data_IF_191395585374
#
_entry.id   IF_191395585374
#
_cell.length_a   1.000
_cell.length_b   1.000
_cell.length_c   1.000
_cell.angle_alpha   90.00
_cell.angle_beta   90.00
_cell.angle_gamma   90.00
#
_symmetry.space_group_name_H-M   'P 1'
#
loop_
_entity.id
_entity.type
_entity.pdbx_description
1 polymer ?
#
# COMPACT_ATOMS: atom_id res chain seq x y z
N UNK A 1 10.56 0.12 19.56
CA UNK A 1 9.20 1.16 18.77
C UNK A 1 9.64 1.76 17.85
N UNK A 2 10.91 1.16 16.90
CA UNK A 2 11.31 1.95 15.63
C UNK A 2 11.04 0.63 14.47
N UNK A 3 10.79 -0.66 14.33
CA UNK A 3 10.55 -1.14 13.17
C UNK A 3 9.27 -0.66 12.84
N UNK A 4 8.12 -0.74 14.12
CA UNK A 4 6.65 -0.47 13.61
C UNK A 4 6.33 0.86 12.52
N UNK A 5 7.21 1.98 13.54
CA UNK A 5 7.19 3.22 12.69
C UNK A 5 7.68 2.95 10.83
N UNK A 6 9.02 2.28 10.69
CA UNK A 6 9.28 2.04 9.77
C UNK A 6 8.30 1.03 8.33
N UNK A 7 7.47 0.27 8.94
CA UNK A 7 6.71 -0.39 8.04
C UNK A 7 5.61 0.20 7.75
N UNK A 8 4.67 1.36 9.20
CA UNK A 8 4.05 2.59 8.59
C UNK A 8 4.41 3.59 7.47
N UNK A 9 5.73 4.11 7.49
CA UNK A 9 6.01 4.56 6.96
C UNK A 9 6.38 4.25 5.25
N UNK A 10 6.66 2.66 5.01
CA UNK A 10 6.85 2.48 3.77
C UNK A 10 5.10 2.11 3.24
N UNK A 11 4.44 1.81 3.96
CA UNK A 11 2.68 1.65 3.48
C UNK A 11 2.54 3.00 3.27
N UNK A 12 2.69 3.83 3.88
CA UNK A 12 2.48 5.66 3.48
C UNK A 12 2.91 5.66 2.23
N UNK A 13 4.11 5.49 1.98
CA UNK A 13 4.83 6.00 0.50
C UNK A 13 4.45 5.00 -0.40
N UNK A 14 3.82 3.87 -0.40
CA UNK A 14 3.19 2.59 -1.33
C UNK A 14 1.97 2.98 -1.72
N UNK A 15 1.03 3.95 -0.88
CA UNK A 15 -0.14 4.52 -1.19
C UNK A 15 0.17 5.95 -1.66
N UNK A 16 1.10 6.46 -1.52
CA UNK A 16 0.93 8.01 -2.16
C UNK A 16 1.72 7.29 -3.50
N UNK A 17 2.53 6.55 -3.93
CA UNK A 17 3.17 6.29 -4.92
C UNK A 17 1.80 5.98 -6.30
N UNK A 18 0.83 4.90 -5.18
CA UNK A 18 -0.55 4.28 -5.82
C UNK A 18 -1.69 5.64 -6.44
N UNK A 19 -1.41 6.31 -5.64
CA UNK A 19 -2.60 7.41 -5.50
C UNK A 19 -2.03 8.43 -7.16
N UNK A 20 -0.45 8.48 -7.15
CA UNK A 20 0.07 9.46 -8.32
C UNK A 20 -0.27 7.97 -9.34
N UNK A 21 0.16 7.09 -9.89
CA UNK A 21 -0.02 5.82 -10.40
C UNK A 21 -1.80 5.78 -10.81
N UNK A 22 -2.50 6.05 -10.61
CA UNK A 22 -4.07 5.85 -11.03
C UNK A 22 -4.04 7.56 -11.47
N UNK A 23 -3.70 8.27 -10.90
CA UNK A 23 -3.88 9.92 -11.61
C UNK A 23 -3.55 10.08 -12.72
N UNK A 24 -2.46 9.12 -13.01
CA UNK A 24 -0.99 9.77 -14.62
C UNK A 24 -1.67 8.18 -15.70
N UNK A 25 -2.43 7.21 -15.52
CA UNK A 25 -1.95 5.84 -15.95
C UNK A 25 -3.34 5.23 -15.61
N UNK A 26 -4.62 5.57 -16.16
CA UNK A 26 -5.70 5.46 -15.49
C UNK A 26 -6.16 3.43 -15.69
N UNK A 27 -5.12 3.20 -17.05
CA UNK A 27 -5.28 2.08 -17.96
C UNK A 27 -4.60 0.53 -16.74
N UNK A 28 -3.51 1.42 -16.04
CA UNK A 28 -2.96 0.13 -15.38
C UNK A 28 -3.98 -0.46 -14.48
N UNK A 29 -4.64 -1.61 -14.40
CA UNK A 29 -5.18 -1.97 -12.82
C UNK A 29 -3.99 -2.77 -11.96
N UNK A 30 -4.54 -2.67 -11.13
CA UNK A 30 -3.66 -3.41 -9.51
C UNK A 30 -4.71 -3.51 -8.83
N UNK A 31 -5.03 -4.72 -8.14
CA UNK A 31 -6.05 -5.61 -7.26
C UNK A 31 -5.48 -4.23 -6.01
N UNK A 32 -6.97 -4.14 -5.95
CA UNK A 32 -7.56 -3.13 -4.34
C UNK A 32 -6.40 -1.02 -4.59
N UNK A 33 -6.66 -1.18 -5.86
CA UNK A 33 -5.54 -0.09 -5.46
C UNK A 33 -6.23 0.93 -5.09
N UNK A 34 -7.72 1.38 -4.86
CA UNK A 34 -8.21 2.12 -4.08
C UNK A 34 -8.02 2.05 -2.49
N UNK A 35 -8.35 0.70 -2.09
CA UNK A 35 -8.23 0.56 -0.87
C UNK A 35 -6.66 0.82 -0.35
N UNK A 36 -5.42 0.45 -1.19
CA UNK A 36 -3.91 1.22 -1.38
C UNK A 36 -3.93 2.18 -0.43
N UNK A 37 -4.56 3.47 -1.08
CA UNK A 37 -4.65 4.65 -1.32
C UNK A 37 -5.59 5.17 0.11
N UNK A 38 -6.59 4.61 0.05
CA UNK A 38 -7.34 4.84 1.58
C UNK A 38 -6.35 4.27 3.30
N UNK A 39 -6.03 3.24 2.99
CA UNK A 39 -5.16 2.60 3.57
C UNK A 39 -4.00 3.67 4.15
N UNK A 40 -3.34 4.49 3.30
CA UNK A 40 -2.27 5.22 3.38
C UNK A 40 -2.82 6.70 4.37
N UNK A 41 -4.39 7.01 3.77
CA UNK A 41 -4.98 7.85 4.49
C UNK A 41 -5.32 7.64 6.53
N UNK A 42 -5.81 6.74 6.05
CA UNK A 42 -6.07 5.90 7.77
C UNK A 42 -4.59 5.91 8.38
N UNK A 43 -4.05 5.16 8.23
CA UNK A 43 -2.30 5.20 8.74
C UNK A 43 -2.31 7.14 9.04
N UNK A 44 -2.36 7.94 8.56
CA UNK A 44 -1.70 9.30 8.70
C UNK A 44 -2.83 10.09 9.62
N UNK A 45 -4.02 9.54 9.33
CA UNK A 45 -5.05 10.50 10.23
C UNK A 45 -5.53 9.82 11.09
N UNK A 46 -5.18 8.26 11.50
CA UNK A 46 -6.07 7.82 12.23
C UNK A 46 -4.64 6.91 13.22
N UNK A 47 -3.80 6.73 13.26
CA UNK A 47 -2.30 6.01 13.64
C UNK A 47 -2.39 5.58 14.99
N UNK A 48 -3.16 6.32 16.02
CA UNK A 48 -3.26 6.07 17.09
C UNK A 48 -3.97 4.87 16.94
N UNK A 49 -5.24 4.43 16.58
CA UNK A 49 -6.50 3.72 15.87
C UNK A 49 -6.03 2.52 15.28
N UNK A 50 -5.19 2.33 14.50
CA UNK A 50 -4.35 1.07 13.71
C UNK A 50 -3.94 0.00 14.64
N UNK A 51 -4.78 -0.84 14.70
CA UNK A 51 -3.84 -2.43 15.39
C UNK A 51 -2.94 -3.00 14.88
N UNK A 52 -2.43 -3.02 15.75
CA UNK A 52 -0.91 -4.39 15.05
C UNK A 52 -1.63 -4.96 14.25
N UNK A 53 -2.60 -5.84 14.54
CA UNK A 53 -3.15 -6.96 13.51
C UNK A 53 -3.04 -6.46 12.36
N UNK A 54 -3.84 -5.38 12.01
CA UNK A 54 -4.30 -4.66 10.66
C UNK A 54 -3.08 -4.74 9.85
N UNK A 55 -2.07 -3.88 10.31
CA UNK A 55 -0.43 -3.54 9.83
C UNK A 55 -0.17 -4.99 10.10
N UNK A 56 -0.06 -6.26 10.44
CA UNK A 56 0.50 -7.80 10.30
C UNK A 56 -0.38 -8.20 9.50
N UNK A 57 -2.00 -7.99 9.06
CA UNK A 57 -2.74 -8.63 7.65
C UNK A 57 -1.91 -7.85 6.35
N UNK A 58 -2.17 -6.35 6.64
CA UNK A 58 -1.17 -5.71 5.55
C UNK A 58 -0.35 -6.50 4.46
N UNK A 59 0.88 -6.55 5.75
CA UNK A 59 1.97 -7.31 5.49
C UNK A 59 2.06 -8.46 5.30
N UNK A 60 1.55 -9.37 5.18
CA UNK A 60 1.38 -10.82 5.34
C UNK A 60 0.52 -11.50 4.03
N UNK A 61 -0.75 -10.48 3.73
CA UNK A 61 -1.64 -10.91 2.88
C UNK A 61 -1.69 -9.65 1.79
N UNK A 62 -1.64 -8.51 2.01
CA UNK A 62 -2.11 -7.66 0.69
C UNK A 62 -1.02 -7.11 0.13
N UNK A 63 0.57 -7.13 0.83
CA UNK A 63 1.19 -6.19 -0.10
C UNK A 63 2.33 -7.57 -0.98
N UNK A 64 2.20 -9.30 -0.35
CA UNK A 64 2.80 -9.82 -1.30
C UNK A 64 2.15 -10.09 -2.39
N UNK A 65 0.34 -9.55 -2.41
CA UNK A 65 0.01 -9.44 -3.82
C UNK A 65 0.19 -8.45 -4.70
N UNK A 66 0.12 -7.29 -4.01
CA UNK A 66 0.63 -6.36 -4.71
C UNK A 66 2.21 -6.33 -5.34
N UNK A 67 3.01 -6.57 -4.66
CA UNK A 67 4.53 -7.21 -5.11
C UNK A 67 4.48 -7.88 -6.28
N UNK A 68 3.75 -8.46 -6.35
CA UNK A 68 3.67 -9.53 -7.38
C UNK A 68 3.16 -9.30 -8.83
N UNK A 69 2.17 -8.16 -8.18
CA UNK A 69 1.24 -7.47 -9.75
C UNK A 69 2.30 -6.51 -10.03
N UNK A 70 2.73 -5.41 -9.16
CA UNK A 70 4.21 -4.28 -10.21
C UNK A 70 5.04 -5.56 -10.69
N UNK A 71 5.58 -6.48 -9.87
CA UNK A 71 6.49 -7.25 -10.95
C UNK A 71 6.45 -7.78 -12.42
N UNK A 72 5.05 -8.53 -12.30
CA UNK A 72 4.48 -8.34 -13.70
C UNK A 72 3.99 -7.56 -14.35
N UNK A 73 3.80 -6.37 -14.00
CA UNK A 73 3.58 -5.05 -15.04
C UNK A 73 5.27 -4.36 -15.22
N UNK A 74 5.69 -4.73 -14.76
CA UNK A 74 7.35 -4.23 -14.90
C UNK A 74 7.91 -5.33 -16.23
N UNK A 75 7.86 -6.64 -16.07
CA UNK A 75 8.52 -7.87 -17.06
C UNK A 75 7.08 -7.79 -18.11
N UNK A 76 6.01 -7.41 -18.33
CA UNK A 76 4.99 -7.25 -19.21
C UNK A 76 5.16 -5.51 -19.99
N UNK A 77 5.85 -5.09 -19.50
CA UNK A 77 6.20 -3.66 -20.33
C UNK A 77 8.05 -3.32 -20.94
#
# INVERSE_FOLDING_TARGET
>A
MKTRKAIERNIEIIGEAMDRLLKNEQEIEITDSRKIVDTRNRIIHCYDSVSEDVIWLIVNRYLPVLDREVKELLENK
#
